data_IF_348014294965
#
_entry.id   IF_348014294965
#
_cell.length_a   1.000
_cell.length_b   1.000
_cell.length_c   1.000
_cell.angle_alpha   90.00
_cell.angle_beta   90.00
_cell.angle_gamma   90.00
#
_symmetry.space_group_name_H-M   'P 1'
#
loop_
_entity.id
_entity.type
_entity.pdbx_description
1 polymer ?
#
# COMPACT_ATOMS: atom_id res chain seq x y z
N UNK A 1 16.91 35.08 -17.85
CA UNK A 1 16.14 34.43 -16.49
C UNK A 1 15.22 35.06 -16.58
N UNK A 2 14.06 33.70 -16.27
CA UNK A 2 13.14 32.97 -16.24
C UNK A 2 12.39 32.10 -17.98
N UNK A 3 12.04 31.31 -17.40
CA UNK A 3 11.52 29.97 -16.38
C UNK A 3 11.11 28.81 -17.07
N UNK A 4 12.06 27.96 -17.78
CA UNK A 4 12.26 26.63 -18.42
C UNK A 4 11.47 25.56 -17.78
N UNK A 5 10.66 25.64 -16.86
CA UNK A 5 10.48 25.18 -15.45
C UNK A 5 8.74 24.89 -15.54
N UNK A 6 7.91 24.98 -16.72
CA UNK A 6 6.54 24.35 -16.73
C UNK A 6 6.32 23.41 -17.71
N UNK A 7 6.94 22.73 -18.47
CA UNK A 7 6.65 21.67 -19.43
C UNK A 7 7.05 20.17 -18.86
N UNK A 8 6.35 20.23 -17.74
CA UNK A 8 5.93 18.78 -17.30
C UNK A 8 4.57 18.27 -17.80
N UNK A 9 4.81 18.02 -18.75
CA UNK A 9 3.78 16.85 -19.49
C UNK A 9 2.20 16.30 -18.64
N UNK A 10 1.77 17.68 -18.42
CA UNK A 10 0.15 17.49 -18.18
C UNK A 10 -0.45 17.92 -19.56
N UNK A 11 -0.21 16.79 -20.63
CA UNK A 11 -1.13 16.81 -21.78
C UNK A 11 -2.70 16.92 -21.79
N UNK A 12 -3.32 17.50 -22.45
CA UNK A 12 -4.17 18.26 -22.25
C UNK A 12 -5.65 17.06 -22.04
N UNK A 13 -5.76 17.56 -20.84
CA UNK A 13 -7.07 16.58 -20.67
C UNK A 13 -8.35 16.62 -22.11
N UNK A 14 -8.80 15.96 -22.56
CA UNK A 14 -9.99 15.29 -22.94
C UNK A 14 -10.74 15.01 -22.45
N UNK A 15 -12.11 15.87 -21.92
CA UNK A 15 -12.80 15.36 -21.17
C UNK A 15 -13.68 14.00 -21.91
N UNK A 16 -13.25 12.71 -21.75
CA UNK A 16 -13.87 11.60 -22.49
C UNK A 16 -15.26 11.57 -21.16
N UNK A 17 -16.05 11.25 -21.29
CA UNK A 17 -17.32 10.82 -20.49
C UNK A 17 -16.44 9.20 -19.64
N UNK A 18 -16.54 9.85 -18.33
CA UNK A 18 -15.91 8.18 -17.69
C UNK A 18 -16.80 7.18 -17.49
N UNK A 19 -17.15 6.08 -18.38
CA UNK A 19 -17.99 5.20 -18.16
C UNK A 19 -18.56 5.01 -16.63
N UNK A 20 -19.72 4.74 -17.10
CA UNK A 20 -20.64 3.98 -15.71
C UNK A 20 -19.60 2.81 -15.28
N UNK A 21 -19.43 1.94 -15.82
CA UNK A 21 -18.39 0.69 -15.37
C UNK A 21 -17.27 1.09 -14.50
N UNK A 22 -16.69 2.03 -15.49
CA UNK A 22 -15.14 2.43 -14.54
C UNK A 22 -15.45 3.04 -13.18
N UNK A 23 -16.42 4.18 -12.97
CA UNK A 23 -17.16 4.86 -11.63
C UNK A 23 -16.99 3.92 -11.28
N UNK A 24 -17.96 2.02 -11.09
CA UNK A 24 -18.40 0.93 -10.24
C UNK A 24 -17.11 0.85 -9.97
N UNK A 25 -15.99 0.34 -10.64
CA UNK A 25 -14.78 -0.55 -10.36
C UNK A 25 -14.16 0.35 -9.46
N UNK A 26 -13.89 1.58 -9.41
CA UNK A 26 -13.37 2.45 -8.38
C UNK A 26 -14.13 2.72 -7.14
N UNK A 27 -15.36 2.46 -7.25
CA UNK A 27 -16.07 3.16 -6.20
C UNK A 27 -15.95 1.94 -5.33
N UNK A 28 -15.88 0.18 -6.35
CA UNK A 28 -15.55 -0.91 -5.16
C UNK A 28 -14.42 -1.52 -4.73
N UNK A 29 -13.10 -0.59 -5.46
CA UNK A 29 -11.79 -1.07 -4.31
C UNK A 29 -12.08 0.14 -3.28
N UNK A 30 -12.73 1.40 -3.47
CA UNK A 30 -12.40 1.96 -2.01
C UNK A 30 -13.23 1.76 -1.24
N UNK A 31 -14.21 1.33 -1.31
CA UNK A 31 -15.09 0.33 -0.04
C UNK A 31 -14.60 -0.71 0.33
N UNK A 32 -14.35 -1.96 -0.46
CA UNK A 32 -13.52 -2.85 -0.05
C UNK A 32 -12.09 -2.19 0.79
N UNK A 33 -11.34 -1.44 0.47
CA UNK A 33 -10.17 -0.85 1.26
C UNK A 33 -10.38 -0.26 2.48
N UNK A 34 -11.49 0.45 2.84
CA UNK A 34 -12.10 0.73 3.85
C UNK A 34 -12.43 -0.16 4.65
N UNK A 35 -13.41 -1.21 3.98
CA UNK A 35 -14.12 -2.60 5.16
C UNK A 35 -12.74 -3.47 5.45
N UNK A 36 -12.02 -4.00 4.50
CA UNK A 36 -10.53 -4.07 4.99
C UNK A 36 -10.28 -3.43 5.85
N UNK A 37 -10.05 -2.49 5.67
CA UNK A 37 -8.78 -1.51 6.92
C UNK A 37 -9.74 -1.32 8.12
N UNK A 38 -11.17 -1.50 8.16
CA UNK A 38 -12.02 -1.53 9.57
C UNK A 38 -12.27 -3.10 10.19
N UNK A 39 -11.89 -3.94 9.19
CA UNK A 39 -12.47 -5.21 9.72
C UNK A 39 -10.76 -5.86 10.61
N UNK A 40 -9.61 -5.47 9.71
CA UNK A 40 -8.76 -5.99 9.89
C UNK A 40 -7.30 -5.17 10.17
N UNK A 41 -7.65 -3.77 11.64
CA UNK A 41 -6.34 -2.80 11.35
C UNK A 41 -5.43 -3.11 11.66
N UNK A 42 -4.90 -4.63 11.86
CA UNK A 42 -3.91 -4.84 11.88
C UNK A 42 -3.28 -6.23 11.04
N UNK A 43 -3.35 -6.18 9.94
CA UNK A 43 -3.06 -7.07 8.57
C UNK A 43 -1.74 -7.18 8.65
N UNK A 44 -1.27 -8.35 8.64
CA UNK A 44 0.32 -8.74 8.13
C UNK A 44 0.60 -9.22 6.50
N UNK A 45 -0.80 -9.50 6.08
CA UNK A 45 -0.53 -10.63 4.95
C UNK A 45 -0.05 -9.95 3.62
N UNK A 46 0.84 -10.27 3.36
CA UNK A 46 1.55 -9.68 2.39
C UNK A 46 0.71 -9.57 0.88
N UNK A 47 0.54 -8.33 0.01
CA UNK A 47 -0.38 -8.03 -0.70
C UNK A 47 0.62 -8.22 -2.33
N UNK A 48 0.37 -9.80 -2.30
CA UNK A 48 1.36 -9.97 -4.01
C UNK A 48 1.29 -8.91 -4.92
N UNK A 49 2.61 -8.65 -5.72
CA UNK A 49 2.30 -7.89 -7.34
C UNK A 49 2.12 -9.03 -8.18
N UNK A 50 2.12 -8.95 -9.47
CA UNK A 50 1.90 -10.47 -10.82
C UNK A 50 2.03 -8.88 -11.81
N UNK A 51 2.60 -9.05 -12.97
CA UNK A 51 2.82 -8.72 -14.33
C UNK A 51 1.56 -9.11 -15.06
N UNK A 52 1.02 -7.92 -15.15
CA UNK A 52 -0.20 -7.83 -16.25
C UNK A 52 0.35 -6.96 -17.52
N UNK A 53 -0.19 -7.53 -18.72
CA UNK A 53 -0.52 -6.28 -20.34
C UNK A 53 -1.31 -5.84 -20.40
N UNK A 54 -2.32 -5.92 -19.21
CA UNK A 54 -3.55 -5.27 -19.34
C UNK A 54 -3.74 -3.51 -19.04
N UNK A 55 -2.36 -2.79 -18.93
CA UNK A 55 -2.21 -1.68 -18.28
C UNK A 55 -1.45 -0.74 -19.81
N UNK A 56 -2.29 0.70 -19.90
CA UNK A 56 -2.31 0.53 -21.00
C UNK A 56 -0.77 1.18 -21.86
N UNK A 57 0.18 1.44 -21.10
CA UNK A 57 1.38 1.51 -21.93
C UNK A 57 2.45 0.10 -21.67
N UNK A 58 1.49 -0.78 -22.08
CA UNK A 58 2.40 -2.43 -22.75
C UNK A 58 2.51 -3.50 -21.74
N UNK A 59 1.93 -3.05 -20.61
CA UNK A 59 2.22 -4.15 -19.34
C UNK A 59 3.01 -3.91 -18.19
N UNK A 60 2.50 -3.97 -16.94
CA UNK A 60 3.03 -3.54 -15.64
C UNK A 60 2.62 -4.39 -14.26
N UNK A 61 3.31 -4.22 -13.27
CA UNK A 61 3.00 -4.80 -12.05
C UNK A 61 1.39 -4.45 -11.59
N UNK A 62 1.08 -5.39 -11.08
CA UNK A 62 -0.22 -4.78 -10.80
C UNK A 62 -0.52 -6.04 -9.25
N UNK A 63 -1.13 -4.60 -8.16
CA UNK A 63 -1.42 -5.33 -6.69
C UNK A 63 -2.56 -6.60 -7.05
N UNK A 64 -2.57 -7.84 -6.78
CA UNK A 64 -4.03 -8.19 -6.24
C UNK A 64 -4.05 -8.47 -4.71
N UNK A 65 -5.38 -7.85 -4.73
CA UNK A 65 -5.55 -7.51 -3.72
C UNK A 65 -7.28 -8.72 -3.02
N UNK A 66 -7.05 -9.36 -3.82
CA UNK A 66 -8.01 -10.82 -3.59
C UNK A 66 -7.12 -11.81 -2.89
N UNK A 67 -6.03 -11.52 -2.03
CA UNK A 67 -5.46 -12.55 -1.15
C UNK A 67 -6.25 -13.03 0.31
N UNK A 68 -6.16 -13.88 0.58
CA UNK A 68 -6.91 -14.01 1.70
C UNK A 68 -6.13 -13.23 3.22
N UNK A 69 -6.95 -12.20 3.75
CA UNK A 69 -6.65 -11.91 4.67
C UNK A 69 -6.63 -12.10 5.82
N UNK A 70 -5.88 -11.94 6.97
CA UNK A 70 -6.32 -12.64 8.31
C UNK A 70 -5.98 -11.19 9.33
N UNK A 71 -7.30 -11.06 10.08
CA UNK A 71 -7.33 -10.62 11.08
C UNK A 71 -6.86 -10.56 12.19
N UNK A 72 -5.32 -10.22 12.91
CA UNK A 72 -5.07 -10.10 13.77
C UNK A 72 -4.88 -9.18 15.40
N UNK A 73 -4.22 -9.95 16.07
CA UNK A 73 -4.88 -9.25 17.47
C UNK A 73 -3.91 -7.35 17.35
N UNK A 74 -4.61 -6.43 17.18
CA UNK A 74 -3.35 -5.40 17.72
C UNK A 74 -2.65 -5.30 18.45
N UNK A 75 -3.30 -5.12 19.88
CA UNK A 75 -2.68 -5.08 20.99
C UNK A 75 -1.48 -6.03 21.27
N UNK A 76 -1.43 -7.00 20.68
CA UNK A 76 -0.16 -8.20 20.35
C UNK A 76 0.77 -7.42 19.31
N UNK A 77 0.22 -6.83 18.34
CA UNK A 77 1.17 -6.48 16.99
C UNK A 77 1.98 -5.19 17.49
N UNK A 78 0.69 -4.34 18.63
CA UNK A 78 1.56 -3.28 18.68
C UNK A 78 2.75 -3.75 19.94
N UNK A 79 2.30 -4.39 21.00
CA UNK A 79 3.47 -4.41 21.69
C UNK A 79 4.30 -4.97 21.15
N UNK A 80 4.47 -6.16 20.23
CA UNK A 80 5.46 -6.56 19.38
C UNK A 80 6.33 -5.81 19.04
N UNK A 81 5.72 -4.40 18.39
CA UNK A 81 6.71 -3.33 17.84
C UNK A 81 7.24 -2.57 18.47
N UNK A 82 6.48 -2.37 19.29
CA UNK A 82 7.16 -1.41 20.77
C UNK A 82 8.29 -2.35 21.25
N UNK A 83 8.18 -3.26 21.88
CA UNK A 83 9.38 -4.04 22.31
C UNK A 83 10.44 -4.19 21.21
N UNK A 84 10.64 -3.71 19.60
CA UNK A 84 11.43 -3.65 18.45
C UNK A 84 11.89 -2.60 18.28
N UNK A 85 11.57 -1.28 18.57
CA UNK A 85 11.32 -0.44 18.13
C UNK A 85 12.45 0.21 17.46
N UNK A 86 13.52 0.88 16.86
CA UNK A 86 14.49 1.01 16.25
C UNK A 86 14.95 2.12 16.95
N UNK A 87 14.13 3.49 16.66
CA UNK A 87 13.86 4.60 16.86
C UNK A 87 13.96 4.81 18.48
N UNK A 88 13.96 4.33 19.48
CA UNK A 88 13.99 4.01 20.97
C UNK A 88 15.85 3.59 21.11
N UNK A 89 16.50 4.82 21.76
CA UNK A 89 17.70 4.64 22.25
C UNK A 89 17.96 3.92 23.32
N UNK A 90 17.20 3.38 24.09
CA UNK A 90 17.40 2.52 25.10
C UNK A 90 16.53 1.09 24.80
N UNK A 91 16.22 0.78 23.54
CA UNK A 91 15.51 -0.20 23.08
C UNK A 91 16.35 -0.60 21.94
N UNK A 92 16.75 -0.33 20.72
CA UNK A 92 17.64 -0.58 19.65
C UNK A 92 18.75 -1.49 20.17
N UNK A 93 19.80 -1.36 21.11
CA UNK A 93 21.17 -2.08 21.21
C UNK A 93 20.54 -3.32 21.62
N UNK A 94 19.80 -3.47 22.29
CA UNK A 94 18.89 -4.85 22.79
C UNK A 94 18.43 -5.64 21.68
N UNK A 95 17.44 -4.60 20.98
CA UNK A 95 17.04 -5.79 19.80
C UNK A 95 17.93 -5.99 18.57
N UNK A 96 19.07 -4.97 18.67
CA UNK A 96 20.09 -5.68 17.17
C UNK A 96 21.13 -6.59 17.95
N UNK A 97 21.09 -6.97 19.26
CA UNK A 97 22.00 -7.99 19.76
C UNK A 97 20.97 -9.37 19.91
N UNK A 98 19.42 -9.28 19.65
CA UNK A 98 18.77 -10.27 19.92
C UNK A 98 18.92 -10.71 18.01
N UNK A 99 19.05 -9.93 17.12
CA UNK A 99 19.01 -10.14 15.47
C UNK A 99 20.39 -10.80 15.61
N UNK A 100 21.69 -10.95 15.75
CA UNK A 100 22.87 -11.45 15.66
C UNK A 100 22.69 -12.96 15.93
N UNK A 101 21.71 -13.53 16.11
CA UNK A 101 21.62 -14.67 16.26
C UNK A 101 22.14 -15.45 16.94
N UNK A 102 23.00 -15.72 18.26
CA UNK A 102 24.07 -15.94 19.05
C UNK A 102 23.27 -17.47 19.81
#
# INVERSE_FOLDING_TARGET
>A
MNDSILDVHIGKQKSDEVSKLEIIKWLDHCIDGLRQSLMCFSDMTLIKEYWTEDKDDGGGMMADFDNVHLCRDFDSIRAWMTGRNAEDDDNWPQVAERLRGT
#
